data_IF_441045033345
#
_entry.id   IF_441045033345
#
_cell.length_a   1.000
_cell.length_b   1.000
_cell.length_c   1.000
_cell.angle_alpha   90.00
_cell.angle_beta   90.00
_cell.angle_gamma   90.00
#
_symmetry.space_group_name_H-M   'P 1'
#
loop_
_entity.id
_entity.type
_entity.pdbx_description
1 polymer ?
#
# COMPACT_ATOMS: atom_id res chain seq x y z
N UNK A 1 28.50 32.20 -30.92
CA UNK A 1 27.26 30.99 -30.82
C UNK A 1 27.11 30.55 -29.20
N UNK A 2 26.67 31.22 -28.55
CA UNK A 2 26.21 30.56 -27.02
C UNK A 2 25.66 29.23 -26.73
N UNK A 3 26.92 28.45 -26.81
CA UNK A 3 26.25 26.87 -26.38
C UNK A 3 26.04 27.10 -24.81
N UNK A 4 24.62 26.86 -24.33
CA UNK A 4 24.02 26.84 -23.17
C UNK A 4 25.23 25.53 -22.29
N UNK A 5 25.32 25.81 -21.27
CA UNK A 5 26.13 24.74 -20.16
C UNK A 5 25.68 23.52 -19.89
N UNK A 6 25.87 22.42 -20.46
CA UNK A 6 25.24 21.21 -20.62
C UNK A 6 25.11 20.87 -18.89
N UNK A 7 25.56 21.22 -17.97
CA UNK A 7 25.14 21.69 -16.41
C UNK A 7 24.03 21.59 -15.74
N UNK A 8 23.53 22.34 -16.91
CA UNK A 8 21.69 22.53 -16.06
C UNK A 8 20.73 21.52 -16.59
N UNK A 9 21.40 20.68 -17.17
CA UNK A 9 20.22 19.48 -17.37
C UNK A 9 20.66 18.10 -16.54
N UNK A 10 21.47 18.48 -15.63
CA UNK A 10 21.83 16.90 -14.99
C UNK A 10 21.88 16.90 -13.41
N UNK A 11 21.01 16.73 -12.93
CA UNK A 11 21.06 16.71 -11.08
C UNK A 11 20.72 15.27 -11.12
N UNK A 12 21.81 14.45 -11.21
CA UNK A 12 22.34 13.15 -10.45
C UNK A 12 22.53 13.19 -9.11
N UNK A 13 21.38 13.71 -7.97
CA UNK A 13 22.13 13.45 -6.55
C UNK A 13 21.66 12.43 -5.86
N UNK A 14 22.73 11.15 -5.91
CA UNK A 14 22.58 9.81 -5.56
C UNK A 14 23.35 9.80 -4.17
N UNK A 15 24.08 11.09 -3.63
CA UNK A 15 24.54 11.35 -2.13
C UNK A 15 23.64 11.51 -0.71
N UNK A 16 23.03 11.36 -1.11
CA UNK A 16 21.20 11.87 -0.49
C UNK A 16 20.56 11.03 0.40
N UNK A 17 20.76 9.91 0.36
CA UNK A 17 20.48 8.79 1.79
C UNK A 17 20.18 9.17 2.86
N UNK A 18 20.70 10.76 3.22
CA UNK A 18 20.92 10.91 4.96
C UNK A 18 20.86 12.19 5.19
N UNK A 19 20.80 13.25 3.81
CA UNK A 19 19.70 14.42 3.93
C UNK A 19 18.31 14.64 3.64
N UNK A 20 17.41 14.43 4.55
CA UNK A 20 15.87 14.87 4.36
C UNK A 20 15.93 16.18 3.89
N UNK A 21 16.04 16.51 2.64
CA UNK A 21 15.68 17.72 1.99
C UNK A 21 15.15 17.42 0.67
N UNK A 22 14.07 16.54 0.44
CA UNK A 22 12.83 16.35 -0.18
C UNK A 22 13.11 18.04 -1.33
N UNK A 23 12.88 17.67 -2.67
CA UNK A 23 12.24 18.54 -3.53
C UNK A 23 10.96 18.58 -3.33
N UNK A 24 10.29 19.67 -3.82
CA UNK A 24 8.83 19.98 -4.32
C UNK A 24 8.39 18.78 -4.44
N UNK A 25 8.56 18.53 -5.71
CA UNK A 25 8.32 18.12 -6.74
C UNK A 25 8.18 16.15 -6.27
N UNK A 26 9.41 15.83 -5.33
CA UNK A 26 9.07 14.57 -4.68
C UNK A 26 8.33 14.73 -3.15
N UNK A 27 7.83 15.26 -2.51
CA UNK A 27 7.19 15.85 -1.58
C UNK A 27 5.25 16.10 -2.59
N UNK A 28 5.14 16.20 -3.44
CA UNK A 28 4.44 16.06 -4.46
C UNK A 28 4.06 14.82 -4.54
N UNK A 29 4.82 13.72 -5.09
CA UNK A 29 4.90 12.49 -5.64
C UNK A 29 4.95 11.64 -4.17
N UNK A 30 5.16 11.94 -3.13
CA UNK A 30 5.19 10.97 -1.93
C UNK A 30 3.43 11.43 -1.42
N UNK A 31 3.07 12.48 -1.65
CA UNK A 31 1.50 12.86 -1.05
C UNK A 31 0.78 12.50 -2.03
N UNK A 32 0.87 12.37 -3.01
CA UNK A 32 0.17 11.51 -4.26
C UNK A 32 -0.20 10.05 -4.20
N UNK A 33 1.17 9.38 -3.31
CA UNK A 33 1.00 7.75 -3.42
C UNK A 33 0.29 7.43 -1.59
N UNK A 34 1.22 8.64 -0.64
CA UNK A 34 -0.31 8.53 0.39
C UNK A 34 -1.46 8.87 0.52
N UNK A 35 -2.19 9.67 -0.22
CA UNK A 35 -3.84 9.44 -0.64
C UNK A 35 -4.39 8.55 -1.26
N UNK A 36 -3.48 8.11 -2.55
CA UNK A 36 -4.03 6.84 -3.31
C UNK A 36 -4.12 5.41 -2.54
N UNK A 37 -2.71 4.94 -2.62
CA UNK A 37 -2.38 3.81 -1.83
C UNK A 37 -2.22 3.19 -0.73
N UNK A 38 -1.60 4.17 0.01
CA UNK A 38 -1.26 3.63 1.71
C UNK A 38 -2.80 4.43 1.84
N UNK A 39 -3.41 5.19 1.76
CA UNK A 39 -4.94 6.11 1.96
C UNK A 39 -6.04 5.19 1.78
N UNK A 40 -5.61 4.35 0.64
CA UNK A 40 -7.12 3.52 0.85
C UNK A 40 -6.69 2.24 1.55
N UNK A 41 -5.68 1.79 1.64
CA UNK A 41 -5.62 0.81 2.47
C UNK A 41 -5.89 0.71 4.38
N UNK A 42 -5.94 2.05 4.37
CA UNK A 42 -6.33 2.70 5.54
C UNK A 42 -7.28 2.99 5.64
N UNK A 43 -7.76 3.22 5.00
CA UNK A 43 -9.80 3.47 5.07
C UNK A 43 -10.54 2.71 4.83
N UNK A 44 -10.06 1.48 4.06
CA UNK A 44 -10.41 0.06 4.35
C UNK A 44 -10.34 -0.71 5.49
N UNK A 45 -9.22 -0.44 6.04
CA UNK A 45 -8.90 -1.32 7.38
C UNK A 45 -9.72 -0.89 8.13
N UNK A 46 -9.97 0.34 8.39
CA UNK A 46 -10.91 1.57 9.65
C UNK A 46 -12.28 0.85 9.42
N UNK A 47 -12.91 1.09 8.07
CA UNK A 47 -13.79 0.95 7.73
C UNK A 47 -14.62 -0.67 7.95
N UNK A 48 -13.60 -1.42 7.93
CA UNK A 48 -13.75 -2.79 8.35
C UNK A 48 -13.57 -3.06 9.72
N UNK A 49 -12.95 -2.28 10.73
CA UNK A 49 -13.17 -2.16 12.10
C UNK A 49 -13.75 -1.60 12.72
N UNK A 50 -14.61 -0.67 11.97
CA UNK A 50 -15.56 0.38 13.07
C UNK A 50 -17.26 -0.66 12.71
N UNK A 51 -17.27 -1.11 11.13
CA UNK A 51 -18.63 -2.00 11.03
C UNK A 51 -18.34 -3.31 11.84
N UNK A 52 -17.66 -3.88 12.01
CA UNK A 52 -16.88 -5.19 13.05
C UNK A 52 -17.25 -4.18 14.42
N UNK A 53 -17.43 -3.43 14.92
CA UNK A 53 -17.59 -2.76 16.02
C UNK A 53 -18.75 -2.48 16.38
N UNK A 54 -19.73 -1.96 15.05
CA UNK A 54 -21.17 -1.66 15.21
C UNK A 54 -21.55 -3.27 15.48
N UNK A 55 -21.57 -3.93 14.30
CA UNK A 55 -21.57 -5.41 14.69
C UNK A 55 -22.37 -5.45 15.68
N UNK A 56 -20.57 -6.13 16.52
CA UNK A 56 -20.49 -6.61 17.51
C UNK A 56 -20.86 -5.86 19.00
N UNK A 57 -21.36 -4.60 18.67
CA UNK A 57 -22.27 -3.98 19.83
C UNK A 57 -23.53 -3.73 19.77
N UNK A 58 -23.59 -4.04 18.52
CA UNK A 58 -25.57 -3.69 18.17
C UNK A 58 -26.17 -4.55 17.87
N UNK A 59 -25.81 -6.07 17.79
CA UNK A 59 -26.86 -6.86 16.82
C UNK A 59 -26.75 -8.03 18.39
N UNK A 60 -27.63 -9.35 18.19
CA UNK A 60 -27.34 -10.59 18.84
C UNK A 60 -26.41 -11.17 19.02
N UNK A 61 -25.99 -12.22 19.54
CA UNK A 61 -25.01 -13.27 19.81
C UNK A 61 -25.02 -13.87 18.28
N UNK A 62 -26.18 -13.82 17.66
CA UNK A 62 -26.27 -14.68 16.05
C UNK A 62 -25.32 -14.24 15.55
N UNK A 63 -25.10 -12.84 15.30
CA UNK A 63 -24.51 -11.83 14.81
C UNK A 63 -22.93 -11.78 14.60
N UNK A 64 -22.53 -12.04 16.07
CA UNK A 64 -21.16 -12.44 16.28
C UNK A 64 -20.21 -12.65 15.66
N UNK A 65 -20.13 -13.53 14.62
CA UNK A 65 -19.46 -14.51 13.70
C UNK A 65 -19.23 -13.77 12.45
N UNK A 66 -20.22 -12.62 11.85
CA UNK A 66 -20.04 -11.93 10.77
C UNK A 66 -19.42 -10.50 11.30
N UNK A 67 -19.60 -9.92 12.30
CA UNK A 67 -18.78 -9.33 13.42
C UNK A 67 -17.34 -9.33 13.43
N UNK A 68 -17.04 -10.79 14.33
CA UNK A 68 -15.79 -11.10 13.98
C UNK A 68 -14.94 -11.44 12.96
N UNK A 69 -15.89 -11.53 11.58
CA UNK A 69 -15.46 -11.76 9.66
C UNK A 69 -14.73 -10.48 9.62
N UNK A 70 -15.49 -9.42 9.81
CA UNK A 70 -15.32 -8.16 9.25
C UNK A 70 -13.90 -7.55 10.09
N UNK A 71 -13.94 -8.14 11.35
CA UNK A 71 -12.69 -8.10 12.21
C UNK A 71 -11.54 -8.33 11.94
N UNK A 72 -11.30 -9.70 11.06
CA UNK A 72 -10.46 -10.92 10.54
C UNK A 72 -10.24 -10.03 9.19
N UNK A 73 -10.54 -9.95 8.83
CA UNK A 73 -10.75 -9.20 7.50
C UNK A 73 -10.12 -7.81 7.15
N UNK A 74 -10.54 -6.69 8.18
CA UNK A 74 -9.96 -5.16 8.73
C UNK A 74 -8.60 -5.93 9.07
N UNK A 75 -8.13 -6.89 10.13
CA UNK A 75 -6.73 -6.80 10.18
C UNK A 75 -6.19 -7.80 9.34
N UNK A 76 -6.65 -8.33 8.20
CA UNK A 76 -6.04 -9.03 6.68
C UNK A 76 -5.95 -7.88 5.94
N UNK A 77 -6.24 -6.89 5.80
CA UNK A 77 -6.14 -6.05 4.77
C UNK A 77 -5.44 -4.38 5.29
N UNK A 78 -5.38 -4.46 6.80
CA UNK A 78 -4.08 -3.70 7.61
C UNK A 78 -3.27 -4.58 7.55
N UNK A 79 -2.76 -5.76 7.68
CA UNK A 79 -1.48 -6.60 7.24
C UNK A 79 -0.61 -6.56 5.65
N UNK A 80 -1.64 -6.75 4.55
CA UNK A 80 -1.09 -6.10 3.74
C UNK A 80 -1.07 -5.16 3.67
N UNK A 81 -1.04 -4.24 3.93
CA UNK A 81 -1.26 -2.64 3.82
C UNK A 81 0.64 -2.10 4.51
N UNK A 82 0.71 -2.94 5.83
CA UNK A 82 1.75 -3.01 6.04
C UNK A 82 2.90 -3.66 5.50
N UNK A 83 2.83 -5.23 4.80
CA UNK A 83 3.43 -5.50 4.16
C UNK A 83 3.90 -4.55 2.96
N UNK A 84 3.06 -3.97 2.33
CA UNK A 84 3.07 -3.56 0.83
C UNK A 84 3.90 -2.12 1.13
N UNK A 85 4.24 -1.53 2.59
CA UNK A 85 4.39 -0.23 3.33
C UNK A 85 6.09 -0.58 3.06
N UNK A 86 6.26 -1.91 3.89
CA UNK A 86 7.96 -2.40 3.87
C UNK A 86 8.20 -3.03 2.52
N UNK A 87 7.64 -3.52 1.79
CA UNK A 87 7.96 -3.49 0.04
C UNK A 87 8.28 -2.08 -0.72
N UNK A 88 7.17 -1.05 -0.34
CA UNK A 88 7.59 0.00 -0.98
C UNK A 88 8.96 0.98 -0.56
N UNK A 89 9.34 0.96 0.96
CA UNK A 89 10.27 1.59 1.35
C UNK A 89 11.74 1.06 1.46
N UNK A 90 11.41 -0.33 1.14
CA UNK A 90 12.88 -1.34 0.40
C UNK A 90 12.90 -0.89 -1.30
N UNK A 91 11.95 -0.66 -2.06
CA UNK A 91 11.83 -0.56 -3.63
C UNK A 91 12.77 1.13 -3.36
N UNK A 92 12.47 1.95 -2.66
CA UNK A 92 12.98 3.60 -2.30
C UNK A 92 13.96 3.67 -2.17
N UNK A 93 14.81 2.16 -1.45
CA UNK A 93 15.85 2.40 -0.92
C UNK A 93 17.22 1.27 -0.98
N UNK A 94 16.67 0.64 -2.22
CA UNK A 94 17.78 -0.76 -2.53
C UNK A 94 17.85 -0.61 -4.64
N UNK A 95 19.36 -0.76 -4.59
CA UNK A 95 20.60 -0.73 -4.69
C UNK A 95 21.01 -0.42 -6.06
N UNK A 96 21.79 1.09 -6.41
CA UNK A 96 22.34 1.55 -7.42
C UNK A 96 23.31 0.39 -7.59
N UNK A 97 23.08 0.08 -8.83
CA UNK A 97 23.69 -1.10 -9.80
C UNK A 97 25.12 -0.39 -10.31
N UNK A 98 26.09 -0.42 -10.52
CA UNK A 98 26.93 0.25 -10.48
C UNK A 98 27.54 -0.39 -11.87
N UNK A 99 27.06 0.16 -12.68
CA UNK A 99 27.76 -0.08 -14.37
C UNK A 99 29.29 -0.05 -14.67
N UNK A 100 29.48 -0.96 -15.33
CA UNK A 100 31.09 -0.83 -15.14
C UNK A 100 32.00 -0.34 -16.03
N UNK A 101 31.16 1.17 -16.17
CA UNK A 101 31.45 2.39 -17.07
C UNK A 101 31.10 2.99 -16.18
N UNK A 102 31.49 3.67 -14.89
CA UNK A 102 31.48 4.60 -13.74
C UNK A 102 29.64 5.12 -13.87
N UNK A 103 28.89 4.88 -14.35
CA UNK A 103 27.48 5.46 -14.78
C UNK A 103 26.23 4.81 -14.05
N UNK A 104 25.97 5.63 -12.83
CA UNK A 104 25.02 5.34 -11.69
C UNK A 104 23.77 5.23 -12.37
N UNK A 105 23.02 3.88 -13.30
CA UNK A 105 21.72 4.08 -13.65
C UNK A 105 20.55 3.45 -12.62
N UNK A 106 19.64 4.45 -12.07
CA UNK A 106 18.78 3.75 -11.21
C UNK A 106 17.83 3.60 -12.16
N UNK A 107 18.03 2.06 -11.86
CA UNK A 107 17.07 0.95 -13.17
C UNK A 107 15.91 0.82 -12.09
N UNK A 108 14.73 2.11 -12.04
CA UNK A 108 13.55 1.87 -11.51
C UNK A 108 12.85 0.20 -12.09
N UNK A 109 12.87 -0.42 -11.90
CA UNK A 109 12.49 -1.86 -11.95
C UNK A 109 10.49 -1.38 -11.38
N UNK A 110 10.18 -0.61 -12.03
CA UNK A 110 8.71 -0.45 -12.02
C UNK A 110 7.38 -2.07 -11.72
N UNK A 111 7.82 -2.31 -10.43
CA UNK A 111 7.29 -3.56 -10.22
C UNK A 111 5.34 -3.06 -9.86
N UNK A 112 4.99 -3.57 -10.71
CA UNK A 112 3.38 -2.88 -10.90
C UNK A 112 2.35 -3.87 -9.56
N UNK A 113 1.77 -3.19 -9.22
CA UNK A 113 0.95 -3.42 -8.06
C UNK A 113 0.27 -4.50 -7.69
N UNK A 114 0.62 -5.38 -8.85
CA UNK A 114 -0.12 -6.57 -8.93
C UNK A 114 -0.07 -7.60 -8.12
N UNK A 115 0.52 -8.04 -7.24
CA UNK A 115 0.90 -8.86 -6.46
C UNK A 115 -0.19 -8.74 -5.02
N UNK A 116 0.07 -7.34 -4.68
CA UNK A 116 -0.79 -6.87 -3.67
C UNK A 116 -2.59 -7.01 -3.70
N UNK A 117 -2.64 -6.54 -5.37
CA UNK A 117 -3.97 -6.56 -6.29
C UNK A 117 -4.48 -7.87 -5.82
N UNK A 118 -3.97 -8.92 -6.14
CA UNK A 118 -4.11 -10.01 -6.26
C UNK A 118 -4.52 -10.82 -4.76
N UNK A 119 -3.64 -10.22 -3.98
CA UNK A 119 -4.11 -10.27 -2.19
C UNK A 119 -5.45 -9.80 -1.63
N UNK A 120 -5.20 -8.82 -2.31
CA UNK A 120 -6.93 -8.25 -1.32
C UNK A 120 -7.75 -8.98 -2.41
N UNK A 121 -8.05 -8.94 -3.68
CA UNK A 121 -8.76 -9.79 -4.53
C UNK A 121 -9.42 -11.10 -3.51
N UNK A 122 -8.09 -12.33 -3.30
CA UNK A 122 -8.24 -13.10 -2.96
C UNK A 122 -8.75 -13.15 -1.55
N UNK A 123 -8.54 -11.96 -0.34
CA UNK A 123 -9.03 -11.71 0.42
C UNK A 123 -10.58 -11.21 0.83
N UNK A 124 -10.96 -10.39 -0.39
CA UNK A 124 -12.04 -9.85 -0.71
C UNK A 124 -13.28 -10.60 -0.77
N UNK A 125 -12.49 -11.91 -1.94
CA UNK A 125 -13.35 -13.07 -2.08
C UNK A 125 -14.06 -14.56 -0.74
N UNK A 126 -12.84 -14.34 -0.56
CA UNK A 126 -13.29 -15.50 0.82
C UNK A 126 -14.28 -14.90 1.58
N UNK A 127 -14.03 -13.57 1.86
CA UNK A 127 -14.29 -12.46 2.96
C UNK A 127 -15.83 -12.76 2.64
N UNK A 128 -16.33 -12.52 1.56
CA UNK A 128 -17.42 -12.53 0.55
C UNK A 128 -18.42 -13.79 0.38
N UNK A 129 -17.50 -14.87 0.49
CA UNK A 129 -17.92 -16.37 0.39
C UNK A 129 -18.33 -16.74 1.71
N UNK A 130 -17.78 -16.30 2.64
CA UNK A 130 -17.67 -16.52 4.11
C UNK A 130 -18.79 -16.38 4.86
N UNK A 131 -18.90 -14.50 4.64
CA UNK A 131 -20.69 -13.74 4.50
C UNK A 131 -21.87 -14.73 4.07
N UNK A 132 -21.86 -14.86 2.78
CA UNK A 132 -23.05 -15.71 1.73
C UNK A 132 -22.77 -17.08 3.21
N UNK A 133 -22.17 -17.69 3.25
CA UNK A 133 -22.57 -18.88 4.07
C UNK A 133 -22.91 -18.66 5.39
N UNK A 134 -22.80 -17.33 5.96
CA UNK A 134 -22.69 -17.11 7.45
C UNK A 134 -24.49 -16.53 7.32
N UNK A 135 -24.45 -15.59 6.19
CA UNK A 135 -25.71 -14.83 6.21
C UNK A 135 -27.17 -16.40 5.68
N UNK A 136 -26.61 -17.03 5.26
CA UNK A 136 -27.32 -18.30 4.82
C UNK A 136 -27.83 -19.17 5.86
N UNK A 137 -27.36 -19.28 6.82
CA UNK A 137 -27.39 -20.21 7.89
C UNK A 137 -28.09 -19.22 9.17
N UNK A 138 -27.65 -17.90 9.01
CA UNK A 138 -28.83 -17.44 9.59
C UNK A 138 -30.43 -16.84 9.17
N UNK A 139 -30.45 -17.93 8.04
CA UNK A 139 -31.78 -17.27 7.30
C UNK A 139 -32.71 -18.89 7.78
N UNK A 140 -31.95 -19.78 7.53
CA UNK A 140 -32.62 -21.11 7.67
C UNK A 140 -32.72 -21.59 9.27
#
# INVERSE_FOLDING_TARGET
MFQPNPQDHLHLRLHRARSVILTAEELVEIRAAQRTFEGAYMRTALSQFSFALIILKIFTSEFYAIGALFAVYGAAVMLVAIFRRHEGNRQFFTSPKEDERGGVSVVRKFRTSGNSVALLTALSLAAYVTLLVLTWQLVQ
#
